data_IF_957736721189
#
_entry.id   IF_957736721189
#
_cell.length_a   1.000
_cell.length_b   1.000
_cell.length_c   1.000
_cell.angle_alpha   90.00
_cell.angle_beta   90.00
_cell.angle_gamma   90.00
#
_symmetry.space_group_name_H-M   'P 1'
#
loop_
_entity.id
_entity.type
_entity.pdbx_description
1 polymer ?
#
# COMPACT_ATOMS: atom_id res chain seq x y z
N UNK A 1 -10.10 19.96 8.60
CA UNK A 1 -9.43 19.02 7.59
C UNK A 1 -9.05 17.09 8.44
N UNK A 2 -9.30 16.58 7.30
CA UNK A 2 -8.91 15.22 7.60
C UNK A 2 -7.54 14.98 7.48
N UNK A 3 -7.04 14.02 8.26
CA UNK A 3 -5.46 14.09 7.55
C UNK A 3 -5.51 13.14 6.51
N UNK A 4 -3.84 13.15 6.10
CA UNK A 4 -3.41 12.28 4.59
C UNK A 4 -4.03 10.25 4.95
N UNK A 5 -3.90 10.09 6.31
CA UNK A 5 -3.82 9.19 7.24
C UNK A 5 -5.34 8.01 7.23
N UNK A 6 -6.13 9.24 7.83
CA UNK A 6 -7.46 9.40 7.91
C UNK A 6 -8.05 8.86 6.62
N UNK A 7 -7.79 9.81 5.79
CA UNK A 7 -8.77 9.74 4.19
C UNK A 7 -8.29 8.50 3.61
N UNK A 8 -6.43 7.96 3.71
CA UNK A 8 -6.01 7.13 2.69
C UNK A 8 -7.05 5.57 3.99
N UNK A 9 -7.28 5.09 5.20
CA UNK A 9 -7.98 4.57 6.25
C UNK A 9 -9.53 3.97 5.65
N UNK A 10 -9.81 5.42 5.04
CA UNK A 10 -11.39 5.01 4.47
C UNK A 10 -11.22 4.89 3.12
N UNK A 11 -10.14 5.20 2.43
CA UNK A 11 -9.99 4.58 0.76
C UNK A 11 -9.60 3.07 0.85
N UNK A 12 -8.94 2.65 1.95
CA UNK A 12 -8.46 1.35 1.87
C UNK A 12 -9.96 0.33 2.38
N UNK A 13 -10.95 0.96 3.10
CA UNK A 13 -12.02 0.53 3.57
C UNK A 13 -13.11 0.64 2.91
N UNK A 14 -13.23 1.44 1.67
CA UNK A 14 -14.19 1.61 1.02
C UNK A 14 -13.31 0.79 -0.77
N UNK A 15 -12.17 0.56 -0.78
CA UNK A 15 -11.98 0.18 -2.09
C UNK A 15 -11.18 -1.51 -2.14
N UNK A 16 -10.73 -1.10 -0.72
CA UNK A 16 -9.64 -2.86 -0.71
C UNK A 16 -10.71 -3.91 0.08
N UNK A 17 -11.47 -3.38 1.02
CA UNK A 17 -11.71 -4.49 2.33
C UNK A 17 -13.21 -4.96 1.69
N UNK A 18 -13.42 -6.08 1.44
CA UNK A 18 -14.67 -6.90 1.51
C UNK A 18 -15.12 -7.57 2.39
N UNK A 19 -15.76 -7.74 2.83
CA UNK A 19 -16.88 -9.06 4.08
C UNK A 19 -17.19 -10.15 3.04
N UNK A 20 -17.03 -11.05 3.61
CA UNK A 20 -17.39 -12.17 2.69
C UNK A 20 -16.61 -13.29 3.36
N UNK A 21 -17.00 -14.73 2.32
CA UNK A 21 -16.57 -15.78 2.95
C UNK A 21 -15.57 -16.21 2.01
N UNK A 22 -14.45 -16.26 2.23
CA UNK A 22 -12.87 -16.17 1.56
C UNK A 22 -11.70 -17.46 2.09
N UNK A 23 -12.14 -18.33 0.86
CA UNK A 23 -10.54 -19.34 1.08
C UNK A 23 -9.60 -18.54 1.15
N UNK A 24 -8.54 -18.73 1.91
CA UNK A 24 -7.15 -18.37 1.93
C UNK A 24 -5.95 -19.51 1.44
N UNK A 25 -5.05 -18.85 0.67
CA UNK A 25 -3.68 -19.82 -0.02
C UNK A 25 -3.41 -20.93 1.05
N UNK A 26 -3.15 -20.91 2.29
CA UNK A 26 -3.77 -21.72 3.57
C UNK A 26 -3.98 -23.12 3.72
N UNK A 27 -5.18 -22.86 2.86
CA UNK A 27 -6.56 -23.57 2.66
C UNK A 27 -7.54 -23.01 3.89
N UNK A 28 -7.31 -22.17 4.98
CA UNK A 28 -8.20 -21.60 6.23
C UNK A 28 -9.37 -20.92 5.33
N UNK A 29 -10.18 -20.59 5.94
CA UNK A 29 -11.11 -19.81 5.53
C UNK A 29 -11.15 -18.07 6.64
N UNK A 30 -11.80 -17.24 6.05
CA UNK A 30 -11.52 -15.51 6.17
C UNK A 30 -12.38 -14.99 5.89
N UNK A 31 -13.51 -14.49 6.90
CA UNK A 31 -14.64 -13.70 6.69
C UNK A 31 -14.58 -12.21 6.01
N UNK A 32 -12.89 -12.03 5.76
CA UNK A 32 -12.95 -10.69 4.65
C UNK A 32 -11.76 -10.96 3.86
N UNK A 33 -11.85 -10.62 2.87
CA UNK A 33 -10.72 -10.22 1.81
C UNK A 33 -10.27 -8.77 1.61
N UNK A 34 -9.00 -8.71 1.67
CA UNK A 34 -8.11 -7.30 1.28
C UNK A 34 -7.06 -7.54 0.48
N UNK A 35 -7.43 -6.49 -0.57
CA UNK A 35 -6.43 -6.20 -1.68
C UNK A 35 -5.87 -4.91 -1.91
N UNK A 36 -4.90 -4.16 -1.10
CA UNK A 36 -4.46 -3.11 -0.98
C UNK A 36 -4.10 -2.21 -2.48
N UNK A 37 -3.89 -3.20 -3.34
CA UNK A 37 -3.41 -2.53 -4.33
C UNK A 37 -4.50 -1.89 -5.20
N UNK A 38 -5.99 -2.11 -5.01
CA UNK A 38 -6.64 -1.33 -5.86
C UNK A 38 -6.95 0.02 -5.24
N UNK A 39 -5.83 0.40 -3.95
CA UNK A 39 -5.83 1.73 -3.59
C UNK A 39 -4.83 2.39 -3.69
N UNK A 40 -3.32 1.20 -3.80
CA UNK A 40 -2.14 2.00 -4.05
C UNK A 40 -2.42 2.41 -5.34
N UNK A 41 -2.81 1.73 -6.01
CA UNK A 41 -2.51 1.86 -7.89
C UNK A 41 -3.80 2.76 -8.03
N UNK A 42 -4.43 3.31 -7.35
CA UNK A 42 -5.81 4.29 -7.24
C UNK A 42 -5.20 5.83 -7.20
N UNK A 43 -5.15 6.89 -8.45
CA UNK A 43 -4.74 8.16 -8.02
C UNK A 43 -4.20 8.54 -6.84
N UNK A 44 -5.40 9.07 -6.00
CA UNK A 44 -5.83 9.62 -4.95
C UNK A 44 -5.29 8.59 -4.16
N UNK A 45 -5.14 7.31 -3.74
CA UNK A 45 -4.83 6.09 -3.01
C UNK A 45 -3.23 5.87 -3.05
N UNK A 46 -2.57 5.92 -4.36
CA UNK A 46 -1.02 6.17 -4.37
C UNK A 46 -0.94 7.62 -3.90
N UNK A 47 -1.37 8.61 -3.34
CA UNK A 47 -0.75 9.89 -3.37
C UNK A 47 -0.95 9.94 -1.83
N UNK A 48 -2.12 9.75 -1.65
CA UNK A 48 -1.94 9.20 0.19
C UNK A 48 -1.26 8.22 0.65
N UNK A 49 -0.88 7.50 -0.03
CA UNK A 49 0.13 6.25 0.32
C UNK A 49 1.71 6.74 0.48
N UNK A 50 1.64 7.59 -0.54
CA UNK A 50 3.05 8.53 -0.38
C UNK A 50 3.47 9.27 0.62
N UNK A 51 2.01 10.38 0.95
CA UNK A 51 2.25 11.09 1.89
C UNK A 51 2.44 10.41 3.19
N UNK A 52 1.87 9.71 3.89
CA UNK A 52 0.92 9.18 4.85
C UNK A 52 2.68 7.87 5.12
N UNK A 53 3.40 7.33 4.02
CA UNK A 53 4.68 6.62 4.24
C UNK A 53 5.33 7.53 4.55
N UNK A 54 5.71 8.77 3.71
CA UNK A 54 6.52 9.67 3.99
C UNK A 54 6.61 10.37 5.56
N UNK A 55 5.51 10.40 5.82
CA UNK A 55 5.35 11.14 7.26
C UNK A 55 5.92 10.47 8.14
N UNK A 56 5.39 9.25 8.44
CA UNK A 56 5.79 8.20 9.18
C UNK A 56 7.63 8.34 9.32
N UNK A 57 8.22 7.60 7.91
CA UNK A 57 9.84 8.01 8.05
C UNK A 57 10.33 9.11 8.27
N UNK A 58 9.52 10.45 8.54
CA UNK A 58 9.94 11.41 9.08
C UNK A 58 9.60 11.77 10.45
N UNK A 59 9.08 11.28 10.97
CA UNK A 59 8.15 11.08 12.33
C UNK A 59 9.17 10.35 12.96
N UNK A 60 9.85 9.43 12.24
CA UNK A 60 10.97 8.39 13.03
C UNK A 60 12.08 8.70 13.44
N UNK A 61 12.40 9.88 12.60
CA UNK A 61 13.88 10.02 12.14
C UNK A 61 14.70 9.43 11.20
N UNK A 62 14.37 8.13 10.73
CA UNK A 62 14.85 7.25 9.71
C UNK A 62 15.90 7.32 9.02
N UNK A 63 15.42 8.86 8.17
CA UNK A 63 16.62 9.27 7.34
C UNK A 63 17.56 8.17 6.47
N UNK A 64 16.44 7.50 5.59
CA UNK A 64 17.01 6.53 4.44
C UNK A 64 17.33 6.90 3.14
N UNK A 65 17.97 6.52 2.41
CA UNK A 65 18.24 7.09 1.16
C UNK A 65 17.76 6.26 -0.40
N UNK A 66 16.87 5.25 0.36
CA UNK A 66 16.08 4.65 -0.94
C UNK A 66 14.82 3.98 0.51
N UNK A 67 13.69 3.70 -0.50
CA UNK A 67 12.59 2.62 0.15
C UNK A 67 12.67 1.09 -0.62
N UNK A 68 12.18 0.64 -0.28
CA UNK A 68 11.96 -0.74 -1.76
C UNK A 68 11.27 -2.12 -0.75
N UNK A 69 10.60 -3.20 -1.79
CA UNK A 69 10.44 -4.51 -0.81
C UNK A 69 10.21 -5.46 -2.07
N UNK A 70 9.24 -6.36 -1.56
CA UNK A 70 8.86 -7.95 -2.46
C UNK A 70 7.93 -7.05 -3.41
N UNK A 71 8.52 -7.30 -4.86
CA UNK A 71 7.21 -6.66 -6.11
C UNK A 71 6.03 -8.55 -5.62
N UNK A 72 4.48 -7.99 -5.94
CA UNK A 72 4.32 -6.68 -6.74
C UNK A 72 3.40 -6.27 -5.67
N UNK A 73 3.59 -6.35 -4.83
CA UNK A 73 2.23 -5.34 -3.47
C UNK A 73 3.16 -4.31 -3.11
N UNK A 74 4.99 -3.81 -2.85
CA UNK A 74 5.66 -3.18 -2.38
C UNK A 74 5.35 -2.25 -3.94
N UNK A 75 5.34 -2.58 -4.81
CA UNK A 75 5.59 -1.53 -6.19
C UNK A 75 4.95 -0.27 -5.89
N UNK A 76 3.79 -0.13 -6.13
CA UNK A 76 2.59 0.99 -6.22
C UNK A 76 3.56 1.65 -4.82
N UNK A 77 3.50 1.54 -3.76
CA UNK A 77 4.20 1.92 -2.52
C UNK A 77 5.27 2.60 -2.04
N UNK A 78 6.33 2.37 -3.13
CA UNK A 78 7.63 2.41 -3.40
C UNK A 78 7.64 3.55 -4.44
N UNK A 79 6.68 3.34 -5.55
CA UNK A 79 6.96 4.31 -6.50
C UNK A 79 5.98 5.71 -5.88
N UNK A 80 5.32 5.51 -5.05
CA UNK A 80 4.11 6.67 -4.51
C UNK A 80 5.20 7.53 -3.56
N UNK A 81 6.07 6.49 -2.53
CA UNK A 81 6.10 7.37 -2.06
C UNK A 81 7.65 7.88 -2.54
N UNK A 82 8.41 7.25 -3.15
CA UNK A 82 9.80 8.34 -4.37
C UNK A 82 9.02 9.08 -5.09
N UNK A 83 7.89 9.54 -5.56
CA UNK A 83 7.85 10.44 -6.13
C UNK A 83 7.05 11.96 -5.22
N UNK A 84 6.28 11.69 -4.17
CA UNK A 84 5.75 12.49 -3.05
C UNK A 84 7.39 12.97 -2.26
N UNK A 85 8.05 12.46 -1.56
CA UNK A 85 8.88 12.98 -1.04
C UNK A 85 10.13 13.73 -1.89
N UNK A 86 9.95 12.93 -3.06
CA UNK A 86 11.57 13.93 -4.37
C UNK A 86 12.63 13.61 -3.81
N UNK A 87 12.76 12.73 -2.68
CA UNK A 87 14.49 12.63 -1.91
C UNK A 87 14.68 10.86 -2.13
N UNK A 88 13.73 9.81 -2.00
CA UNK A 88 13.94 9.09 -1.80
C UNK A 88 14.28 8.18 -2.93
N UNK A 89 15.04 7.29 -3.27
CA UNK A 89 15.00 6.57 -4.74
C UNK A 89 14.18 5.39 -4.05
N UNK A 90 13.99 4.64 -5.28
CA UNK A 90 12.67 3.31 -5.34
C UNK A 90 13.98 2.07 -5.67
N UNK A 91 13.55 1.12 -4.66
CA UNK A 91 14.31 -0.37 -5.42
C UNK A 91 12.94 -1.57 -5.30
N UNK A 92 13.30 -2.56 -6.37
CA UNK A 92 12.57 -3.91 -5.90
C UNK A 92 13.58 -4.76 -5.48
N UNK A 93 12.39 -5.71 -4.99
CA UNK A 93 13.21 -7.02 -5.00
C UNK A 93 12.56 -7.86 -5.46
N UNK A 94 12.97 -9.44 -6.38
CA UNK A 94 12.30 -9.87 -7.26
C UNK A 94 11.95 -11.51 -6.14
N UNK A 95 11.07 -11.65 -6.57
CA UNK A 95 10.50 -13.58 -5.86
C UNK A 95 11.63 -14.18 -5.68
N UNK A 96 12.27 -14.54 -7.69
CA UNK A 96 12.95 -15.00 -7.71
C UNK A 96 14.18 -14.82 -8.55
N UNK A 97 15.66 -15.16 -8.46
CA UNK A 97 16.49 -14.63 -9.73
C UNK A 97 16.09 -14.31 -10.94
N UNK A 98 17.13 -13.77 -11.79
CA UNK A 98 16.94 -13.61 -13.01
C UNK A 98 17.57 -14.12 -13.64
N UNK A 99 16.88 -15.36 -14.74
CA UNK A 99 16.93 -16.50 -15.19
C UNK A 99 18.25 -16.00 -16.83
N UNK A 100 18.14 -15.20 -16.86
CA UNK A 100 19.13 -14.47 -17.68
C UNK A 100 19.36 -12.93 -17.76
N UNK A 101 21.23 -12.70 -17.37
CA UNK A 101 22.03 -12.02 -16.75
C UNK A 101 22.83 -12.10 -15.17
N UNK A 102 22.98 -11.05 -15.07
CA UNK A 102 23.67 -11.03 -13.75
C UNK A 102 22.97 -11.50 -12.36
N UNK A 103 21.40 -12.13 -12.64
CA UNK A 103 20.92 -12.76 -11.42
C UNK A 103 20.88 -12.53 -10.29
N UNK A 104 20.18 -11.10 -10.43
CA UNK A 104 20.34 -10.13 -9.54
C UNK A 104 19.11 -10.07 -9.08
N UNK A 105 18.32 -10.30 -7.63
CA UNK A 105 17.32 -10.00 -7.30
C UNK A 105 16.59 -8.57 -6.86
N UNK A 106 17.73 -7.73 -7.21
CA UNK A 106 17.19 -6.32 -6.74
C UNK A 106 17.30 -5.63 -7.87
N UNK A 107 15.92 -4.47 -8.63
CA UNK A 107 15.84 -3.94 -9.42
C UNK A 107 16.00 -2.08 -9.10
N UNK A 108 16.19 -0.99 -9.77
CA UNK A 108 15.91 0.22 -9.35
C UNK A 108 17.71 0.72 -8.56
N UNK A 109 17.49 1.53 -7.23
CA UNK A 109 18.65 1.97 -7.00
C UNK A 109 19.53 0.79 -6.05
N UNK A 110 20.75 1.05 -6.04
CA UNK A 110 21.64 -0.10 -5.70
C UNK A 110 23.22 0.44 -5.52
N UNK A 111 23.01 1.31 -4.16
CA UNK A 111 24.42 1.48 -3.33
C UNK A 111 24.67 0.77 -2.52
N UNK A 112 25.82 -0.25 -2.28
CA UNK A 112 26.18 -0.70 -0.78
C UNK A 112 26.15 -0.14 -0.12
N UNK A 113 26.06 -0.15 0.99
CA UNK A 113 25.75 0.67 2.14
C UNK A 113 24.97 1.42 2.71
N UNK A 114 23.88 1.74 1.22
CA UNK A 114 22.77 2.77 1.53
C UNK A 114 21.87 2.13 2.75
N UNK A 115 21.41 3.35 3.74
CA UNK A 115 20.26 3.20 4.44
C UNK A 115 18.62 2.92 3.58
N UNK A 116 17.91 1.83 4.03
CA UNK A 116 16.88 1.78 3.02
C UNK A 116 15.04 1.40 4.21
N UNK A 117 14.62 1.56 4.01
CA UNK A 117 13.33 1.17 4.64
C UNK A 117 12.59 0.04 3.47
N UNK A 118 12.23 -1.23 4.01
CA UNK A 118 11.55 -1.97 3.42
C UNK A 118 9.92 -1.78 3.80
N UNK A 119 9.21 -2.05 2.23
CA UNK A 119 8.31 -1.91 2.58
C UNK A 119 6.99 -2.86 2.02
N UNK A 120 5.87 -3.50 2.40
CA UNK A 120 4.60 -4.69 2.06
C UNK A 120 3.39 -3.78 2.22
N UNK A 121 2.76 -4.29 1.42
CA UNK A 121 1.13 -3.96 0.72
C UNK A 121 0.19 -4.32 2.10
N UNK A 122 0.43 -6.11 2.44
CA UNK A 122 -0.14 -6.61 3.41
C UNK A 122 0.60 -7.44 4.31
N UNK A 123 0.67 -7.32 5.39
CA UNK A 123 1.74 -8.45 6.32
C UNK A 123 0.63 -9.33 6.83
N UNK A 124 0.72 -10.58 6.32
CA UNK A 124 0.25 -11.67 6.46
C UNK A 124 0.71 -12.32 7.85
N UNK A 125 1.89 -13.43 7.14
CA UNK A 125 2.81 -14.14 7.75
C UNK A 125 3.90 -14.11 7.86
N UNK A 126 4.05 -12.68 6.78
CA UNK A 126 5.18 -11.81 7.24
C UNK A 126 6.15 -12.32 5.75
N UNK A 127 5.77 -13.66 5.68
CA UNK A 127 7.11 -14.15 4.49
C UNK A 127 7.73 -13.35 3.08
N UNK A 128 6.62 -12.60 2.83
CA UNK A 128 7.33 -11.34 1.76
C UNK A 128 8.11 -10.42 1.85
N UNK A 129 7.76 -10.03 3.27
CA UNK A 129 8.54 -8.78 4.20
C UNK A 129 9.78 -9.41 4.49
N UNK A 130 9.75 -10.62 5.22
CA UNK A 130 10.79 -11.56 5.55
C UNK A 130 12.01 -11.38 4.60
N UNK A 131 11.56 -12.00 3.49
CA UNK A 131 12.16 -12.50 2.13
C UNK A 131 12.47 -10.97 1.46
N UNK A 132 12.43 -9.62 1.44
CA UNK A 132 12.53 -8.49 1.28
C UNK A 132 13.96 -7.93 1.51
N UNK A 133 13.67 -8.43 3.52
CA UNK A 133 14.43 -8.14 4.41
C UNK A 133 16.00 -9.04 4.01
N UNK A 134 15.77 -10.02 3.50
CA UNK A 134 17.17 -11.20 3.28
C UNK A 134 17.83 -10.59 2.28
N UNK A 135 17.20 -10.45 1.22
CA UNK A 135 17.34 -10.00 -0.22
C UNK A 135 18.23 -8.49 -0.24
N UNK A 136 17.98 -7.55 0.51
CA UNK A 136 17.94 -6.52 0.77
C UNK A 136 19.26 -6.43 1.62
N UNK A 137 19.72 -7.33 2.70
CA UNK A 137 20.68 -7.54 3.48
C UNK A 137 21.90 -8.22 2.98
N UNK A 138 21.38 -9.37 1.88
CA UNK A 138 22.57 -9.72 1.19
C UNK A 138 23.26 -9.23 0.12
N UNK A 139 23.15 -8.13 -0.74
CA UNK A 139 22.70 -7.12 -1.12
C UNK A 139 23.74 -6.05 -0.68
N UNK A 140 23.61 -6.04 0.69
CA UNK A 140 24.51 -5.29 1.23
C UNK A 140 24.12 -3.75 1.94
N UNK A 141 22.76 -3.93 2.18
CA UNK A 141 22.03 -2.53 2.60
C UNK A 141 21.56 -2.58 3.87
N UNK A 142 22.00 -1.69 4.74
CA UNK A 142 21.54 -0.81 5.95
C UNK A 142 19.86 -1.12 6.27
N UNK A 143 19.21 -1.59 6.68
CA UNK A 143 18.24 -1.69 7.14
C UNK A 143 17.79 -0.76 8.08
N UNK A 144 16.85 0.49 8.14
CA UNK A 144 16.68 1.04 8.85
C UNK A 144 15.32 1.46 9.96
N UNK A 145 14.33 0.79 9.01
CA UNK A 145 12.83 0.39 9.41
C UNK A 145 12.35 -0.52 8.41
N UNK A 146 11.20 -0.88 8.92
CA UNK A 146 10.51 -1.53 8.10
C UNK A 146 8.74 -1.47 8.11
N UNK A 147 8.04 -1.77 6.91
CA UNK A 147 6.89 -0.81 6.81
C UNK A 147 6.20 -2.01 6.34
N UNK A 148 4.56 -1.80 6.86
CA UNK A 148 3.26 -2.49 5.74
C UNK A 148 2.44 -1.46 6.14
N UNK A 149 1.62 -1.33 5.00
CA UNK A 149 0.44 -0.78 4.72
C UNK A 149 -0.72 -1.47 5.72
N UNK A 150 -1.04 -2.28 5.58
CA UNK A 150 -2.00 -3.17 6.77
C UNK A 150 -1.45 -4.44 7.00
N UNK A 151 -1.33 -4.63 8.49
CA UNK A 151 -1.02 -5.81 9.02
C UNK A 151 -2.31 -6.70 9.19
N UNK A 152 -2.42 -8.03 9.10
CA UNK A 152 -3.43 -9.07 9.56
C UNK A 152 -3.14 -9.38 10.47
N UNK A 153 -3.56 -8.96 11.79
CA UNK A 153 -2.65 -9.28 13.26
C UNK A 153 -3.06 -10.99 13.72
N UNK A 154 -4.49 -11.45 13.13
CA UNK A 154 -4.70 -13.01 13.84
C UNK A 154 -4.01 -13.89 12.57
N UNK A 155 -3.63 -13.51 11.10
CA UNK A 155 -1.95 -14.24 10.87
C UNK A 155 -0.42 -14.35 11.62
N UNK A 156 -0.40 -13.58 12.88
CA UNK A 156 0.87 -13.88 13.89
C UNK A 156 1.61 -13.51 13.40
N UNK A 157 2.03 -13.12 11.75
CA UNK A 157 3.29 -12.55 11.04
C UNK A 157 4.56 -11.59 11.54
N UNK A 158 3.69 -10.98 12.48
CA UNK A 158 4.51 -9.54 13.03
C UNK A 158 6.25 -10.51 13.83
N UNK A 159 5.99 -11.01 14.64
CA UNK A 159 7.15 -11.99 15.13
C UNK A 159 8.56 -12.45 13.96
N UNK A 160 7.88 -12.57 12.88
CA UNK A 160 8.96 -13.21 12.31
C UNK A 160 9.64 -12.04 11.13
N UNK A 161 8.76 -11.30 10.76
CA UNK A 161 9.17 -10.15 10.59
C UNK A 161 10.38 -9.31 11.66
N UNK A 162 9.92 -9.20 12.61
CA UNK A 162 10.67 -8.00 13.92
C UNK A 162 12.19 -8.73 14.26
N UNK A 163 11.59 -10.36 14.01
CA UNK A 163 12.88 -10.86 13.94
C UNK A 163 13.89 -10.81 13.20
N UNK A 164 13.53 -11.16 11.79
CA UNK A 164 14.32 -10.65 10.56
C UNK A 164 14.79 -9.62 10.72
N UNK A 165 13.87 -8.20 10.91
CA UNK A 165 14.54 -7.08 10.49
C UNK A 165 15.05 -6.26 11.72
N UNK A 166 15.34 -6.69 13.37
CA UNK A 166 16.19 -6.25 13.98
C UNK A 166 17.94 -6.28 13.28
N UNK A 167 18.34 -4.90 14.37
CA UNK A 167 17.73 -4.37 15.27
C UNK A 167 16.74 -3.04 14.74
N UNK A 168 16.48 -2.74 13.17
CA UNK A 168 15.24 -2.20 12.49
C UNK A 168 13.73 -2.48 13.05
N UNK A 169 13.04 -1.58 13.78
CA UNK A 169 11.35 -1.16 13.85
C UNK A 169 10.69 -1.90 12.80
N UNK A 170 9.87 -2.50 13.13
CA UNK A 170 8.87 -2.92 11.93
C UNK A 170 7.37 -2.10 12.63
N UNK A 171 6.63 -1.56 11.77
CA UNK A 171 5.85 -0.79 11.63
C UNK A 171 4.42 -0.81 11.38
N UNK A 172 3.49 -0.76 11.33
CA UNK A 172 1.88 -0.84 10.56
C UNK A 172 1.26 -0.09 10.65
N UNK A 173 0.66 0.84 9.48
CA UNK A 173 0.08 1.92 9.33
C UNK A 173 -1.34 1.60 9.57
N UNK A 174 -1.93 0.97 9.34
CA UNK A 174 -3.01 0.18 9.38
C UNK A 174 -3.17 -1.57 9.83
N UNK A 175 -3.91 -1.52 11.23
CA UNK A 175 -4.44 -3.27 11.47
C UNK A 175 -6.01 -3.27 10.45
N UNK A 176 -5.53 -4.70 9.90
CA UNK A 176 -6.55 -4.93 9.46
C UNK A 176 -8.64 -4.91 10.31
N UNK A 177 -8.09 -4.98 11.37
CA UNK A 177 -9.37 -4.39 12.21
C UNK A 177 -9.86 -2.90 12.34
N UNK A 178 -8.89 -2.12 11.77
CA UNK A 178 -8.61 -0.97 11.47
C UNK A 178 -9.53 -0.50 10.26
N UNK A 179 -9.22 -1.10 9.37
CA UNK A 179 -9.84 -1.38 7.86
C UNK A 179 -11.32 -1.60 8.08
N UNK A 180 -11.81 -2.39 8.77
CA UNK A 180 -12.70 -3.19 9.24
C UNK A 180 -13.48 -2.25 9.26
N UNK A 181 -13.38 -1.89 10.98
CA UNK A 181 -14.01 -0.85 11.82
C UNK A 181 -14.96 0.25 10.72
N UNK A 182 -13.68 0.95 10.00
CA UNK A 182 -14.04 1.66 9.22
C UNK A 182 -14.90 1.55 7.82
N UNK A 183 -14.81 0.04 7.56
CA UNK A 183 -15.74 -0.59 6.75
C UNK A 183 -17.09 -0.61 7.28
N UNK A 184 -17.52 -0.82 8.35
CA UNK A 184 -18.73 -0.95 9.10
C UNK A 184 -19.48 0.08 8.76
N UNK A 185 -18.54 0.90 9.35
CA UNK A 185 -18.98 2.90 9.52
C UNK A 185 -19.52 3.11 8.19
N UNK A 186 -18.78 2.96 7.16
CA UNK A 186 -19.47 3.27 5.99
C UNK A 186 -20.22 2.34 5.36
N UNK A 187 -20.75 1.55 5.65
CA UNK A 187 -21.67 0.91 5.54
C UNK A 187 -23.19 1.54 6.66
N UNK A 188 -23.19 1.31 7.34
CA UNK A 188 -23.84 2.16 8.59
C UNK A 188 -24.62 3.17 8.59
N UNK A 189 -23.38 3.80 7.60
CA UNK A 189 -24.26 5.46 7.65
C UNK A 189 -25.11 5.36 6.20
N UNK A 190 -26.34 5.32 5.96
CA UNK A 190 -27.13 5.11 5.11
C UNK A 190 -27.13 6.47 4.00
N UNK A 191 -26.37 7.58 4.53
CA UNK A 191 -25.87 8.00 3.68
C UNK A 191 -24.61 7.85 2.30
N UNK A 192 -25.02 7.34 0.90
CA UNK A 192 -24.06 7.04 0.59
C UNK A 192 -23.05 8.19 0.96
N UNK A 193 -21.37 7.98 0.79
CA UNK A 193 -20.45 8.75 1.24
C UNK A 193 -20.26 9.15 -0.40
N UNK A 194 -20.61 10.60 -1.09
CA UNK A 194 -20.87 10.97 -2.12
C UNK A 194 -18.83 11.34 -2.37
N UNK A 195 -18.13 10.17 -2.65
CA UNK A 195 -17.05 10.14 -3.11
C UNK A 195 -17.25 10.29 -4.84
N UNK A 196 -18.08 11.34 -5.40
CA UNK A 196 -18.40 12.01 -6.43
C UNK A 196 -20.01 12.10 -6.39
N UNK A 197 -20.30 13.49 -5.75
CA UNK A 197 -21.27 13.80 -6.11
C UNK A 197 -22.19 13.20 -7.54
N UNK A 198 -22.51 12.37 -7.83
CA UNK A 198 -23.12 11.89 -9.94
C UNK A 198 -23.28 13.45 -10.31
N UNK A 199 -21.91 13.80 -10.89
CA UNK A 199 -22.02 15.10 -11.72
C UNK A 199 -22.90 14.66 -12.42
N UNK A 200 -24.06 15.86 -12.37
CA UNK A 200 -25.31 15.86 -13.85
C UNK A 200 -24.56 16.09 -14.67
N UNK A 201 -25.19 16.20 -15.85
CA UNK A 201 -24.68 15.96 -16.92
C UNK A 201 -25.33 17.60 -17.21
N UNK A 202 -24.76 18.63 -17.68
CA UNK A 202 -25.44 20.04 -17.93
C UNK A 202 -26.58 20.54 -18.85
N UNK A 203 -26.36 19.27 -19.70
CA UNK A 203 -27.69 19.68 -21.04
C UNK A 203 -29.28 18.93 -20.40
N UNK A 204 -29.04 17.61 -19.71
CA UNK A 204 -30.31 16.92 -19.47
C UNK A 204 -30.76 16.42 -17.60
N UNK A 205 -29.42 16.90 -17.39
CA UNK A 205 -30.02 16.66 -15.58
C UNK A 205 -29.36 14.93 -15.23
N UNK A 206 -29.11 14.22 -16.47
CA UNK A 206 -29.39 12.87 -16.07
C UNK A 206 -27.58 12.50 -15.77
N UNK A 207 -27.40 11.74 -14.81
CA UNK A 207 -26.20 11.10 -13.98
C UNK A 207 -25.17 11.16 -15.25
N UNK A 208 -24.41 12.01 -15.14
CA UNK A 208 -23.05 12.43 -15.59
C UNK A 208 -21.79 10.75 -15.93
N UNK A 209 -21.12 10.88 -16.85
CA UNK A 209 -20.39 9.61 -17.25
C UNK A 209 -18.93 10.33 -16.55
N UNK A 210 -17.98 9.56 -15.80
CA UNK A 210 -17.50 9.97 -15.11
C UNK A 210 -15.63 10.36 -15.75
N UNK A 211 -15.83 10.41 -16.87
CA UNK A 211 -14.28 10.31 -18.03
C UNK A 211 -14.67 11.41 -19.03
N UNK A 212 -15.61 12.17 -19.16
CA UNK A 212 -15.79 12.86 -19.96
C UNK A 212 -15.65 14.61 -19.53
N UNK A 213 -15.41 15.25 -20.30
CA UNK A 213 -15.12 16.80 -19.79
C UNK A 213 -16.42 17.25 -19.92
N UNK A 214 -16.53 18.69 -18.70
CA UNK A 214 -18.22 19.01 -19.09
C UNK A 214 -19.57 18.44 -18.61
N UNK A 215 -18.59 17.27 -18.17
CA UNK A 215 -19.88 16.65 -16.81
C UNK A 215 -21.65 16.19 -17.94
N UNK A 216 -20.83 15.46 -19.01
CA UNK A 216 -21.93 14.95 -19.80
C UNK A 216 -22.18 13.55 -19.59
N UNK A 217 -23.49 13.10 -20.02
CA UNK A 217 -24.46 11.83 -20.20
C UNK A 217 -24.05 10.79 -21.03
N UNK A 218 -23.92 9.89 -21.43
CA UNK A 218 -23.88 8.83 -22.30
C UNK A 218 -24.68 9.53 -23.47
N UNK A 219 -25.77 9.76 -23.48
CA UNK A 219 -26.11 10.18 -25.00
C UNK A 219 -25.44 11.69 -25.60
N UNK A 220 -24.81 12.84 -24.36
CA UNK A 220 -24.36 14.02 -24.86
C UNK A 220 -22.95 13.66 -24.59
N UNK A 221 -22.21 12.84 -25.27
CA UNK A 221 -21.02 12.70 -25.31
C UNK A 221 -20.39 13.21 -26.82
N UNK A 222 -19.43 13.70 -26.72
CA UNK A 222 -19.09 15.18 -27.71
C UNK A 222 -17.27 14.98 -28.00
#
# INVERSE_FOLDING_TARGET
MHSSRQDLLRLLAYKSFRLGEFKLSSGSTSDYYIDCRTTTLAAKGARLTGEVFSDEIRERGWKPQAIGGLTMGADPIVVAVSVVSGELHGFLVRKAEKQHGTGQRIEGFRQKGARVVIVDDVCTTGASTVQAIEVAREFGFQIVGVMCLVEREEAKGRPSVEQAAAPAPFVSIFTAGDVRAEHILQTDDTEPMIFAAAATCEICGQPAVTNVPGNRCATHKV
#
